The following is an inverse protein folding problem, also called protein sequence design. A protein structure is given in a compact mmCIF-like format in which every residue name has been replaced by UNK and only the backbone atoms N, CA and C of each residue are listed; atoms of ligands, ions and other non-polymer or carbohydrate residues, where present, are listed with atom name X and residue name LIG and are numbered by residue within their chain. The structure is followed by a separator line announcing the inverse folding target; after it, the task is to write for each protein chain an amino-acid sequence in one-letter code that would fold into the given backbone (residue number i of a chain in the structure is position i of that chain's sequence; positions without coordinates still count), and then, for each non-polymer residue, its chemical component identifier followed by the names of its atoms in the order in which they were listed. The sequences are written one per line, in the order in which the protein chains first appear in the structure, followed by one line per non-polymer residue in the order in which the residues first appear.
data_IF_345635009240
#
_entry.id   IF_345635009240
#
_cell.length_a   1.000
_cell.length_b   1.000
_cell.length_c   1.000
_cell.angle_alpha   90.00
_cell.angle_beta   90.00
_cell.angle_gamma   90.00
#
_symmetry.space_group_name_H-M   'P 1'
#
loop_
_entity.id
_entity.type
_entity.pdbx_description
1 polymer ?
#
# COMPACT_ATOMS: atom_id res chain seq x y z
N UNK A 1 18.78 -38.79 53.71
CA UNK A 1 20.18 -38.15 54.08
C UNK A 1 20.87 -37.68 52.94
N UNK A 2 21.77 -36.82 52.35
CA UNK A 2 22.62 -36.01 51.86
C UNK A 2 23.50 -36.67 51.06
N UNK A 3 24.37 -36.46 49.91
CA UNK A 3 24.43 -34.97 49.56
C UNK A 3 25.08 -35.38 48.09
N UNK A 4 24.65 -34.03 47.13
CA UNK A 4 25.60 -32.83 46.35
C UNK A 4 26.97 -33.35 46.24
N UNK A 5 26.34 -32.93 44.39
CA UNK A 5 27.76 -32.33 43.52
C UNK A 5 26.89 -31.02 42.99
N UNK A 6 27.98 -29.83 43.04
CA UNK A 6 27.69 -28.70 43.12
C UNK A 6 28.76 -28.74 41.41
N UNK A 7 28.64 -27.94 40.58
CA UNK A 7 28.99 -27.53 39.29
C UNK A 7 28.59 -26.91 38.52
N UNK A 8 28.73 -25.31 38.33
CA UNK A 8 28.29 -24.64 37.91
C UNK A 8 29.42 -24.04 36.02
N UNK A 9 28.83 -23.97 35.28
CA UNK A 9 29.05 -23.01 34.18
C UNK A 9 27.77 -22.79 33.43
N UNK A 10 27.60 -20.95 33.21
CA UNK A 10 26.77 -20.09 32.65
C UNK A 10 27.58 -20.54 30.83
N UNK A 11 26.51 -20.52 29.93
CA UNK A 11 26.68 -19.30 28.88
C UNK A 11 24.93 -19.75 27.84
N UNK A 12 24.85 -18.51 27.64
CA UNK A 12 24.48 -18.33 26.24
C UNK A 12 22.96 -17.65 25.91
N UNK A 13 22.46 -16.88 26.13
CA UNK A 13 20.91 -16.09 25.72
C UNK A 13 21.40 -16.56 24.41
N UNK A 14 20.79 -17.04 23.45
CA UNK A 14 20.33 -16.92 22.20
C UNK A 14 18.80 -16.57 21.92
N UNK A 15 18.42 -15.41 21.81
CA UNK A 15 17.33 -14.61 21.39
C UNK A 15 16.54 -15.03 20.27
N UNK A 16 15.29 -14.64 20.14
CA UNK A 16 14.51 -14.99 19.15
C UNK A 16 14.75 -14.42 17.74
N UNK A 17 14.34 -15.00 16.63
CA UNK A 17 14.14 -14.26 15.46
C UNK A 17 13.77 -13.31 15.21
N UNK A 18 13.98 -11.93 15.78
CA UNK A 18 13.95 -10.50 15.58
C UNK A 18 14.42 -10.01 14.42
N UNK A 19 14.60 -10.31 13.00
CA UNK A 19 15.23 -10.13 12.15
C UNK A 19 14.70 -9.37 10.88
N UNK A 20 13.53 -8.63 11.05
CA UNK A 20 12.87 -8.18 9.68
C UNK A 20 12.70 -6.64 10.40
N UNK A 21 12.52 -6.02 12.13
CA UNK A 21 12.44 -4.87 11.78
C UNK A 21 13.66 -3.75 12.30
N UNK A 22 15.36 -4.49 12.05
CA UNK A 22 15.69 -3.71 12.58
C UNK A 22 16.89 -3.10 10.99
N UNK A 23 16.29 -2.75 9.95
CA UNK A 23 15.99 -2.20 8.73
C UNK A 23 15.86 -0.62 8.79
N UNK A 24 15.59 -0.22 9.52
CA UNK A 24 14.43 1.10 10.01
C UNK A 24 15.60 1.82 9.89
N UNK A 25 17.25 1.68 10.21
CA UNK A 25 17.99 3.02 10.32
C UNK A 25 19.03 2.67 9.82
N UNK A 26 19.23 2.58 8.72
CA UNK A 26 20.59 2.83 7.79
C UNK A 26 20.19 3.93 6.72
N UNK A 27 20.56 5.27 7.52
CA UNK A 27 21.12 6.29 6.49
C UNK A 27 22.11 5.57 5.79
N UNK A 28 21.93 5.24 4.02
CA UNK A 28 23.62 5.08 3.83
C UNK A 28 23.73 6.38 3.18
N UNK A 29 25.00 6.80 3.73
CA UNK A 29 25.59 7.79 3.12
C UNK A 29 25.19 8.69 1.91
N UNK A 30 24.77 9.61 1.68
CA UNK A 30 24.24 10.75 0.67
C UNK A 30 23.01 10.24 -0.26
N UNK A 31 22.11 9.17 0.13
CA UNK A 31 20.86 9.03 -0.46
C UNK A 31 19.79 9.80 0.54
N UNK A 32 19.06 10.45 0.39
CA UNK A 32 18.09 11.01 0.92
C UNK A 32 16.96 10.18 -0.12
N UNK A 33 16.74 8.64 0.29
CA UNK A 33 15.13 8.26 0.47
C UNK A 33 13.91 8.51 1.15
N UNK A 34 13.26 9.32 0.21
CA UNK A 34 11.62 9.71 1.27
C UNK A 34 11.03 8.41 1.83
N UNK A 35 10.55 8.95 2.86
CA UNK A 35 9.10 8.35 3.47
C UNK A 35 8.17 7.75 2.78
N UNK A 36 7.34 6.63 3.31
CA UNK A 36 5.92 6.64 2.12
C UNK A 36 4.72 7.48 2.34
N UNK A 37 4.93 8.22 3.37
CA UNK A 37 4.25 9.26 3.74
C UNK A 37 4.56 10.64 3.04
N UNK A 38 6.05 10.45 2.84
CA UNK A 38 6.36 11.55 2.21
C UNK A 38 5.81 11.82 0.41
N UNK A 39 6.20 10.63 0.38
CA UNK A 39 4.92 10.11 -1.38
C UNK A 39 3.94 10.20 -1.52
N UNK A 40 3.07 9.63 -0.21
CA UNK A 40 2.12 9.71 -0.62
C UNK A 40 1.36 11.06 -0.31
N UNK A 41 1.41 11.88 0.63
CA UNK A 41 1.47 13.20 0.52
C UNK A 41 1.86 14.34 -0.56
N UNK A 42 2.59 14.04 -1.37
CA UNK A 42 3.18 14.50 -2.10
C UNK A 42 4.48 15.62 -1.79
N UNK A 43 5.09 15.41 -1.22
CA UNK A 43 5.92 16.27 -0.33
C UNK A 43 7.50 16.06 -0.39
N UNK A 44 7.68 15.04 -0.62
CA UNK A 44 9.05 14.42 -1.49
C UNK A 44 9.68 15.06 -2.40
N UNK A 45 10.92 15.08 -2.69
CA UNK A 45 11.32 15.95 -3.87
C UNK A 45 11.13 15.08 -5.07
N UNK A 46 11.34 15.61 -6.24
CA UNK A 46 11.82 15.05 -7.55
C UNK A 46 12.91 13.81 -7.43
N UNK A 47 12.32 12.95 -8.23
CA UNK A 47 11.37 12.50 -8.75
C UNK A 47 10.18 11.90 -8.08
N UNK A 48 10.54 11.50 -6.31
CA UNK A 48 9.29 10.97 -5.44
C UNK A 48 8.36 11.74 -5.73
N UNK A 49 7.02 11.36 -5.92
CA UNK A 49 6.23 11.29 -6.43
C UNK A 49 5.01 10.77 -6.03
N UNK A 50 3.54 10.90 -5.85
CA UNK A 50 2.61 10.32 -5.43
C UNK A 50 2.19 9.95 -7.04
N UNK A 51 2.54 10.55 -8.00
CA UNK A 51 1.81 10.11 -9.22
C UNK A 51 3.29 9.22 -10.00
N UNK A 52 4.53 9.40 -9.69
CA UNK A 52 5.10 8.40 -10.09
C UNK A 52 5.36 6.87 -9.35
N UNK A 53 4.84 6.99 -7.87
CA UNK A 53 4.79 5.53 -7.35
C UNK A 53 2.97 5.13 -7.36
N UNK A 54 1.74 5.76 -7.80
CA UNK A 54 0.87 5.21 -8.57
C UNK A 54 1.07 4.76 -9.83
N UNK A 55 2.05 5.39 -10.65
CA UNK A 55 1.93 4.80 -12.04
C UNK A 55 2.77 3.73 -11.82
N UNK A 56 3.78 3.21 -11.03
CA UNK A 56 4.97 1.99 -10.36
C UNK A 56 3.61 0.66 -10.14
N UNK A 57 2.80 1.32 -9.43
CA UNK A 57 1.85 0.61 -8.75
C UNK A 57 1.02 -0.64 -9.91
N UNK A 58 0.32 0.80 -11.07
CA UNK A 58 -0.04 0.38 -12.15
C UNK A 58 0.90 -0.65 -13.09
N UNK A 59 2.03 -0.35 -13.41
CA UNK A 59 2.82 -1.08 -14.56
C UNK A 59 2.93 -2.23 -12.96
N UNK A 60 3.32 -2.61 -12.03
CA UNK A 60 4.11 -3.76 -11.35
C UNK A 60 2.63 -4.84 -10.85
N UNK A 61 1.19 -4.16 -11.39
CA UNK A 61 -0.01 -4.74 -10.69
C UNK A 61 -0.16 -5.04 -9.32
N UNK A 62 0.01 -4.04 -8.50
CA UNK A 62 0.06 -3.57 -6.91
C UNK A 62 -0.83 -2.35 -6.55
N UNK A 63 -1.66 -2.20 -7.91
CA UNK A 63 -2.45 -1.40 -7.48
C UNK A 63 -4.02 -1.40 -6.31
N UNK A 64 -4.22 -2.40 -6.39
CA UNK A 64 -5.67 -3.04 -5.42
C UNK A 64 -4.89 -3.44 -4.10
N UNK A 65 -4.00 -3.53 -3.80
CA UNK A 65 -2.88 -3.12 -2.45
C UNK A 65 -3.26 -1.76 -1.81
N UNK A 66 -3.42 -0.92 -2.20
CA UNK A 66 -3.71 0.51 -2.29
C UNK A 66 -5.04 0.53 -2.31
N UNK A 67 -5.78 0.24 -3.29
CA UNK A 67 -7.20 0.01 -3.18
C UNK A 67 -8.39 -0.39 -2.35
N UNK A 68 -7.72 -1.43 -1.77
CA UNK A 68 -8.09 -2.14 -0.80
C UNK A 68 -7.75 -1.37 0.55
N UNK A 69 -6.33 -0.73 0.69
CA UNK A 69 -6.66 0.31 2.16
C UNK A 69 -7.60 1.17 1.99
N UNK A 70 -7.97 2.07 1.16
CA UNK A 70 -9.02 3.22 0.76
C UNK A 70 -10.07 2.51 0.58
N UNK A 71 -10.69 1.72 0.41
CA UNK A 71 -11.67 0.78 0.07
C UNK A 71 -12.32 0.46 1.82
N UNK A 72 -11.26 -0.12 2.78
CA UNK A 72 -11.37 -0.52 4.15
C UNK A 72 -11.51 0.69 4.71
N UNK A 73 -10.93 2.10 4.46
CA UNK A 73 -11.16 3.32 5.43
C UNK A 73 -12.42 3.97 4.71
N UNK A 74 -13.17 3.44 3.86
CA UNK A 74 -14.34 3.97 3.28
C UNK A 74 -15.65 3.45 4.01
N UNK A 75 -15.12 2.34 4.47
CA UNK A 75 -16.31 0.88 5.20
C UNK A 75 -16.42 1.35 6.42
N UNK A 76 -15.09 1.77 7.29
CA UNK A 76 -14.79 2.65 8.73
C UNK A 76 -15.81 3.68 9.15
N UNK A 77 -15.14 4.57 7.83
CA UNK A 77 -16.05 6.15 7.58
C UNK A 77 -17.30 5.95 7.45
N UNK A 78 -17.86 5.00 6.57
CA UNK A 78 -19.37 5.00 6.01
C UNK A 78 -19.86 4.27 7.97
N UNK A 79 -19.30 3.27 8.53
CA UNK A 79 -19.85 2.48 9.92
C UNK A 79 -19.86 3.05 10.42
N UNK A 80 -18.91 4.14 11.14
CA UNK A 80 -18.91 5.56 12.20
C UNK A 80 -20.54 6.41 11.89
N UNK A 81 -20.40 6.68 10.59
CA UNK A 81 -21.70 7.39 10.46
C UNK A 81 -23.04 7.16 10.21
N UNK A 82 -23.06 5.68 10.26
CA UNK A 82 -24.46 5.28 10.09
C UNK A 82 -25.01 4.56 11.39
N UNK A 83 -23.19 3.63 12.47
CA UNK A 83 -24.15 2.94 13.45
C UNK A 83 -23.39 4.28 14.79
N UNK A 84 -22.47 4.54 14.92
CA UNK A 84 -21.81 5.48 16.25
C UNK A 84 -23.44 6.64 16.50
N UNK A 85 -23.43 7.16 15.85
CA UNK A 85 -24.64 8.06 16.32
C UNK A 85 -25.93 7.78 16.85
N UNK A 86 -26.67 6.26 16.72
CA UNK A 86 -27.55 5.78 16.60
C UNK A 86 -27.60 5.54 18.51
N UNK A 87 -26.17 4.82 19.14
CA UNK A 87 -26.04 4.73 20.27
C UNK A 87 -26.85 3.48 20.88
N UNK A 88 -27.80 2.77 19.86
CA UNK A 88 -28.24 1.63 19.88
C UNK A 88 -27.27 0.57 19.28
N UNK A 89 -27.35 -0.79 20.24
CA UNK A 89 -26.68 -1.80 19.25
C UNK A 89 -27.02 -2.06 18.00
N UNK A 90 -26.55 -2.68 16.87
CA UNK A 90 -26.86 -2.88 15.12
C UNK A 90 -27.31 -4.18 15.79
N UNK A 91 -28.93 -3.94 16.42
CA UNK A 91 -29.85 -4.56 16.51
C UNK A 91 -30.22 -5.00 14.16
N UNK A 92 -30.68 -5.93 14.31
CA UNK A 92 -30.98 -6.27 12.69
C UNK A 92 -32.30 -5.48 11.98
N UNK A 93 -31.98 -3.83 12.74
CA UNK A 93 -33.27 -2.90 12.07
C UNK A 93 -32.81 -2.99 10.37
N UNK A 94 -33.59 -3.70 9.75
CA UNK A 94 -33.51 -3.74 7.96
C UNK A 94 -33.68 -1.98 7.74
N UNK A 95 -32.87 -1.31 8.17
CA UNK A 95 -32.61 -0.12 7.67
C UNK A 95 -32.09 -0.30 6.63
N UNK A 96 -32.24 1.10 5.26
CA UNK A 96 -31.00 1.26 4.18
C UNK A 96 -29.64 1.13 4.57
N UNK A 97 -29.28 1.84 5.53
CA UNK A 97 -28.30 1.94 5.60
C UNK A 97 -27.55 0.91 6.92
N UNK A 98 -28.08 -0.01 7.16
CA UNK A 98 -27.23 -1.32 7.39
C UNK A 98 -27.13 -2.28 5.89
N UNK A 99 -28.12 -2.00 4.95
CA UNK A 99 -28.10 -2.82 4.06
C UNK A 99 -26.99 -2.24 3.10
N UNK A 100 -26.50 -0.95 2.85
CA UNK A 100 -25.68 -0.83 2.40
C UNK A 100 -24.13 -0.78 2.79
N UNK A 101 -24.19 -1.11 4.43
CA UNK A 101 -22.59 -1.34 4.93
C UNK A 101 -22.69 -2.81 4.57
N UNK A 102 -23.86 -3.61 5.18
CA UNK A 102 -23.82 -5.31 4.59
C UNK A 102 -22.76 -4.85 3.36
N UNK A 103 -23.45 -4.52 2.31
CA UNK A 103 -23.12 -4.62 0.40
C UNK A 103 -21.58 -4.30 1.05
N UNK A 104 -21.12 -2.93 1.68
CA UNK A 104 -19.64 -2.59 0.99
C UNK A 104 -19.11 -3.41 1.94
N UNK A 105 -19.11 -4.09 2.42
CA UNK A 105 -18.34 -4.97 3.70
C UNK A 105 -17.80 -6.46 2.68
N UNK A 106 -19.09 -7.00 1.86
CA UNK A 106 -19.43 -7.65 1.23
C UNK A 106 -18.87 -8.09 -0.43
N UNK A 107 -18.75 -6.52 -0.54
CA UNK A 107 -17.84 -5.93 -2.01
C UNK A 107 -16.34 -5.96 -2.05
N UNK A 108 -16.19 -5.47 -0.52
CA UNK A 108 -14.81 -5.65 -0.19
C UNK A 108 -13.87 -6.87 -0.10
N UNK A 109 -14.82 -7.99 0.69
CA UNK A 109 -14.45 -9.35 0.70
C UNK A 109 -14.21 -9.97 -0.54
N UNK A 110 -14.85 -9.93 -1.36
CA UNK A 110 -14.91 -10.63 -2.86
C UNK A 110 -14.22 -9.75 -3.62
N UNK A 111 -13.85 -8.75 -3.96
CA UNK A 111 -12.90 -7.95 -4.56
C UNK A 111 -11.74 -8.31 -3.77
N UNK A 112 -11.36 -8.37 -2.96
CA UNK A 112 -9.94 -8.30 -2.17
C UNK A 112 -9.36 -9.57 -1.42
N UNK A 113 -10.61 -10.30 -0.74
CA UNK A 113 -10.14 -11.30 -0.19
C UNK A 113 -10.51 -12.18 -0.22
N UNK A 114 -11.46 -12.73 -1.22
CA UNK A 114 -12.05 -14.04 -1.54
C UNK A 114 -10.72 -14.86 -2.83
N UNK A 115 -10.57 -15.74 -2.39
CA UNK A 115 -9.57 -16.97 -3.07
C UNK A 115 -9.42 -16.88 -4.72
N UNK A 116 -8.65 -16.61 -5.45
CA UNK A 116 -8.67 -16.19 -6.93
C UNK A 116 -9.43 -15.21 -7.12
N UNK A 117 -10.14 -14.00 -6.48
CA UNK A 117 -10.44 -13.23 -7.18
C UNK A 117 -9.86 -12.15 -8.14
N UNK A 118 -9.78 -11.54 -9.16
CA UNK A 118 -9.14 -10.95 -10.07
C UNK A 118 -8.02 -9.88 -9.35
N UNK A 119 -8.73 -8.86 -7.78
CA UNK A 119 -7.58 -8.41 -7.04
C UNK A 119 -7.68 -9.06 -5.92
N UNK A 120 -7.46 -10.24 -5.61
CA UNK A 120 -6.96 -10.34 -4.37
C UNK A 120 -5.94 -9.79 -3.61
N UNK A 121 -5.88 -9.17 -2.91
CA UNK A 121 -4.13 -8.45 -1.91
C UNK A 121 -3.90 -10.20 -1.05
N UNK A 122 -2.28 -10.10 -1.26
CA UNK A 122 -1.69 -10.74 -0.71
C UNK A 122 -1.82 -10.64 1.06
N UNK A 123 -2.26 -11.36 1.22
CA UNK A 123 -2.86 -11.92 3.46
C UNK A 123 -1.91 -13.45 3.52
N UNK A 124 -1.64 -13.02 4.67
CA UNK A 124 -1.42 -14.30 5.24
C UNK A 124 -3.21 -15.53 5.13
N UNK A 125 -3.42 -16.45 5.32
CA UNK A 125 -4.05 -17.12 4.94
C UNK A 125 -5.07 -17.20 6.49
N UNK A 126 -4.02 -17.28 7.78
CA UNK A 126 -4.93 -17.08 8.85
C UNK A 126 -5.85 -16.16 8.91
N UNK A 127 -5.40 -14.56 8.46
CA UNK A 127 -6.22 -13.42 8.16
C UNK A 127 -7.18 -13.31 7.93
N UNK A 128 -6.73 -13.85 6.41
CA UNK A 128 -7.84 -14.11 5.20
C UNK A 128 -9.06 -14.86 5.82
N UNK A 129 -9.25 -16.12 6.25
CA UNK A 129 -9.83 -16.82 6.82
C UNK A 129 -10.49 -16.46 7.93
N UNK A 130 -10.06 -15.53 8.54
CA UNK A 130 -11.20 -14.50 9.87
C UNK A 130 -11.79 -13.78 9.06
N UNK A 131 -11.42 -12.97 8.21
CA UNK A 131 -12.25 -12.08 7.38
C UNK A 131 -13.65 -12.92 6.40
N UNK A 132 -13.50 -14.15 5.81
CA UNK A 132 -14.04 -14.74 5.62
C UNK A 132 -14.85 -15.20 6.61
N UNK A 133 -14.86 -15.66 7.59
CA UNK A 133 -16.09 -16.09 8.98
C UNK A 133 -16.94 -14.86 8.72
N UNK A 134 -16.92 -14.35 8.49
CA UNK A 134 -17.72 -12.95 8.64
C UNK A 134 -18.43 -12.60 7.71
N UNK A 135 -18.57 -13.27 6.28
CA UNK A 135 -18.89 -12.92 4.77
C UNK A 135 -20.57 -12.95 5.41
N UNK A 136 -21.04 -13.80 5.63
CA UNK A 136 -22.15 -14.24 5.91
C UNK A 136 -23.63 -13.78 7.45
N UNK A 137 -22.11 -12.77 7.87
CA UNK A 137 -23.40 -11.88 9.13
C UNK A 137 -24.44 -11.45 8.60
N UNK A 138 -25.32 -11.44 9.22
CA UNK A 138 -26.73 -10.44 8.77
C UNK A 138 -26.80 -8.72 9.09
N UNK A 139 -25.82 -8.56 9.99
CA UNK A 139 -25.19 -7.19 10.72
C UNK A 139 -23.82 -6.98 10.15
N UNK A 140 -24.11 -5.66 10.01
CA UNK A 140 -22.68 -5.22 9.57
C UNK A 140 -21.59 -5.16 10.48
N UNK A 141 -20.81 -6.34 10.01
CA UNK A 141 -19.05 -6.60 11.31
C UNK A 141 -18.60 -4.99 11.45
N UNK A 142 -18.39 -4.87 12.87
CA UNK A 142 -17.24 -4.14 13.33
C UNK A 142 -16.33 -3.99 12.49
N UNK A 143 -15.87 -2.27 12.24
CA UNK A 143 -14.74 -2.21 11.50
C UNK A 143 -13.97 -2.82 11.77
N UNK A 144 -13.07 -3.12 13.50
CA UNK A 144 -12.63 -3.40 13.42
C UNK A 144 -11.87 -5.31 13.04
N UNK A 145 -12.53 -5.23 12.89
CA UNK A 145 -12.32 -6.78 11.94
C UNK A 145 -11.54 -6.85 11.13
N UNK A 146 -11.36 -5.60 10.44
CA UNK A 146 -10.00 -5.57 8.85
C UNK A 146 -8.88 -5.02 9.61
N UNK A 147 -8.60 -4.81 10.74
CA UNK A 147 -7.18 -3.71 11.53
C UNK A 147 -6.60 -4.94 10.93
N UNK A 148 -5.88 -6.33 11.04
CA UNK A 148 -5.13 -7.33 10.65
C UNK A 148 -4.89 -7.00 9.34
N UNK A 149 -5.88 -6.93 8.43
CA UNK A 149 -5.45 -7.31 7.66
C UNK A 149 -4.99 -6.17 6.83
N UNK A 150 -5.50 -4.76 7.06
CA UNK A 150 -5.24 -3.65 6.90
C UNK A 150 -3.95 -3.08 6.88
N UNK A 151 -3.01 -4.04 8.60
CA UNK A 151 -2.14 -3.86 8.96
C UNK A 151 -1.26 -4.56 8.15
N UNK A 152 -1.33 -5.67 7.60
CA UNK A 152 -0.57 -6.55 7.09
C UNK A 152 -0.39 -6.09 5.71
N UNK A 153 -1.54 -5.50 4.92
CA UNK A 153 -0.87 -5.00 3.74
C UNK A 153 -0.31 -3.01 3.78
N UNK A 154 -0.45 -2.94 4.57
CA UNK A 154 0.52 -1.29 5.28
C UNK A 154 1.99 -2.10 4.82
N UNK A 155 2.17 -3.14 5.71
CA UNK A 155 3.87 -3.45 6.34
C UNK A 155 3.87 -3.84 4.66
N UNK A 156 3.53 -4.75 4.08
CA UNK A 156 3.33 -4.93 2.53
C UNK A 156 3.76 -3.80 1.55
N UNK A 157 3.34 -2.95 1.37
CA UNK A 157 3.25 -1.15 1.04
C UNK A 157 4.47 -1.29 1.42
N UNK A 158 4.92 -0.56 2.71
CA UNK A 158 5.89 -0.12 3.30
C UNK A 158 7.56 -0.60 3.13
N UNK A 159 7.25 -2.61 3.65
CA UNK A 159 8.49 -3.28 3.32
C UNK A 159 9.37 -3.64 2.32
N UNK A 160 7.97 -3.60 1.13
CA UNK A 160 8.61 -4.36 0.00
C UNK A 160 8.09 -3.66 -1.27
N UNK A 161 6.79 -2.97 -1.47
CA UNK A 161 6.82 -2.53 -2.55
C UNK A 161 7.17 -1.37 -2.64
N UNK A 162 7.22 -0.69 -1.77
CA UNK A 162 7.84 0.84 -1.42
C UNK A 162 9.27 0.94 -1.45
N UNK A 163 10.04 0.07 -1.25
CA UNK A 163 11.26 -0.73 -1.27
C UNK A 163 11.63 -0.79 -2.69
N UNK A 164 10.39 -1.72 -3.34
CA UNK A 164 11.20 -1.76 -4.99
C UNK A 164 10.88 -0.37 -5.78
N UNK A 165 9.76 0.02 -5.62
CA UNK A 165 9.57 1.59 -6.26
C UNK A 165 10.95 2.55 -6.42
N UNK A 166 11.34 2.65 -4.92
CA UNK A 166 12.63 3.59 -5.13
C UNK A 166 13.98 3.14 -5.27
N UNK A 167 14.23 1.75 -5.50
CA UNK A 167 15.47 1.31 -6.18
C UNK A 167 14.57 1.20 -7.84
N UNK A 168 13.73 1.03 -8.61
CA UNK A 168 13.31 1.13 -9.62
C UNK A 168 13.59 2.49 -9.85
N UNK A 169 13.38 3.71 -9.18
CA UNK A 169 13.86 5.10 -9.76
C UNK A 169 15.27 5.35 -9.81
N UNK A 170 15.94 4.51 -8.52
CA UNK A 170 17.56 4.96 -8.67
C UNK A 170 18.07 4.02 -9.91
N UNK A 171 17.85 3.14 -10.51
CA UNK A 171 17.90 2.57 -11.83
C UNK A 171 18.06 3.05 -12.96
N UNK A 172 16.97 3.95 -12.53
CA UNK A 172 16.70 4.99 -13.96
C UNK A 172 17.11 6.11 -13.99
N UNK A 173 17.72 6.59 -12.61
CA UNK A 173 18.47 7.83 -12.56
C UNK A 173 19.71 7.66 -12.60
N UNK A 174 20.27 6.37 -12.47
CA UNK A 174 21.99 5.92 -13.03
C UNK A 174 21.81 5.50 -14.83
N UNK A 175 20.51 4.90 -14.89
CA UNK A 175 21.04 4.97 -16.52
C UNK A 175 20.58 6.43 -16.92
N UNK A 176 20.03 7.60 -16.90
CA UNK A 176 19.92 8.52 -17.52
C UNK A 176 20.95 9.47 -17.48
N UNK A 177 22.12 9.30 -16.40
CA UNK A 177 23.33 9.86 -16.16
C UNK A 177 24.33 8.59 -17.16
N UNK A 178 24.28 7.62 -17.12
CA UNK A 178 25.37 6.83 -17.90
C UNK A 178 25.05 7.34 -19.50
N UNK A 179 23.93 7.30 -19.96
CA UNK A 179 23.88 7.78 -21.54
C UNK A 179 24.20 9.07 -21.77
N UNK A 180 23.98 9.70 -20.50
CA UNK A 180 24.45 11.59 -21.22
C UNK A 180 25.73 11.80 -21.02
N UNK A 181 26.46 10.74 -20.16
CA UNK A 181 27.94 10.72 -19.90
C UNK A 181 28.10 9.73 -21.08
N UNK A 182 27.54 9.34 -21.62
CA UNK A 182 28.41 8.30 -23.04
C UNK A 182 27.85 9.32 -24.56
N UNK A 183 27.35 10.22 -23.86
CA UNK A 183 26.70 11.38 -25.00
C UNK A 183 27.47 12.75 -25.32
N UNK A 184 28.54 12.74 -24.22
CA UNK A 184 29.60 13.64 -24.18
C UNK A 184 30.96 13.38 -25.79
N UNK A 185 30.52 12.98 -26.48
CA UNK A 185 32.00 12.01 -27.20
C UNK A 185 32.06 12.48 -28.82
N UNK A 186 30.24 12.38 -29.33
CA UNK A 186 29.98 13.21 -30.82
C UNK A 186 29.12 13.80 -30.84
N UNK A 187 29.94 15.03 -29.92
CA UNK A 187 29.08 16.36 -30.31
C UNK A 187 29.75 17.54 -31.52
N UNK A 188 29.57 16.92 -33.08
CA UNK A 188 29.93 17.39 -34.18
C UNK A 188 28.81 17.02 -34.91
N UNK A 189 27.70 16.53 -35.35
CA UNK A 189 26.57 15.99 -36.01
C UNK A 189 25.00 16.24 -35.97
N UNK A 190 24.41 16.98 -35.12
CA UNK A 190 22.82 16.91 -34.95
C UNK A 190 22.13 17.87 -34.58
N UNK A 191 23.17 18.80 -34.85
CA UNK A 191 22.71 20.75 -35.04
C UNK A 191 22.37 21.17 -36.41
N UNK A 192 22.28 19.98 -37.55
CA UNK A 192 21.79 20.24 -38.60
C UNK A 192 20.43 19.78 -39.53
N UNK A 193 19.29 19.58 -38.78
CA UNK A 193 17.96 18.87 -39.03
C UNK A 193 16.91 20.15 -37.86
N UNK A 194 16.77 20.83 -37.72
CA UNK A 194 15.17 21.40 -37.68
C UNK A 194 14.76 22.46 -38.50
N UNK A 195 14.25 21.87 -39.34
CA UNK A 195 12.64 22.64 -39.97
C UNK A 195 11.52 21.76 -40.77
N UNK A 196 10.80 21.91 -40.33
CA UNK A 196 9.61 21.29 -41.20
C UNK A 196 8.62 20.08 -40.20
N UNK A 197 7.39 20.16 -39.73
CA UNK A 197 6.21 20.49 -40.57
C UNK A 197 5.16 20.06 -39.26
N UNK A 198 4.09 20.94 -39.51
CA UNK A 198 3.23 21.35 -38.43
C UNK A 198 1.73 19.96 -38.68
N UNK A 199 1.45 19.80 -37.94
CA UNK A 199 -0.38 19.29 -37.87
C UNK A 199 -0.75 17.75 -37.86
N UNK A 200 -1.50 17.11 -36.76
CA UNK A 200 -2.86 16.43 -36.91
C UNK A 200 -1.88 15.12 -36.76
N UNK A 201 -2.77 14.33 -36.00
CA UNK A 201 -3.79 13.56 -35.74
C UNK A 201 -4.61 12.97 -34.61
N UNK A 202 -5.79 13.11 -34.32
CA UNK A 202 -7.15 12.54 -33.47
C UNK A 202 -6.82 11.06 -32.74
N UNK A 203 -6.53 11.22 -31.49
CA UNK A 203 -7.33 9.43 -31.36
C UNK A 203 -7.74 9.61 -29.70
N UNK A 204 -9.11 9.41 -29.61
CA UNK A 204 -10.01 8.37 -28.86
C UNK A 204 -9.43 8.23 -27.24
N UNK A 205 -10.70 8.97 -26.46
CA UNK A 205 -10.76 8.75 -25.50
C UNK A 205 -10.94 6.96 -24.86
N UNK A 206 -10.18 6.35 -23.79
CA UNK A 206 -10.46 5.43 -23.14
C UNK A 206 -10.38 5.92 -21.76
N UNK A 207 -11.76 5.92 -21.31
CA UNK A 207 -12.16 5.74 -19.98
C UNK A 207 -11.67 4.68 -18.86
N UNK A 208 -10.13 5.50 -18.29
CA UNK A 208 -9.49 4.88 -17.59
C UNK A 208 -10.44 5.59 -15.95
N UNK A 209 -10.98 4.43 -14.78
CA UNK A 209 -11.37 4.73 -13.74
C UNK A 209 -10.89 5.91 -13.13
N UNK A 210 -11.66 7.20 -12.86
CA UNK A 210 -10.59 8.32 -12.31
C UNK A 210 -10.51 8.14 -10.99
N UNK A 211 -9.39 7.54 -10.86
CA UNK A 211 -8.66 7.83 -9.36
C UNK A 211 -8.44 9.82 -8.50
N UNK A 212 -8.90 10.40 -9.49
CA UNK A 212 -8.83 11.96 -9.50
C UNK A 212 -10.25 11.97 -8.05
N UNK A 213 -9.07 11.87 -7.24
CA UNK A 213 -9.81 12.93 -5.93
C UNK A 213 -9.14 12.33 -4.53
N UNK A 214 -7.72 12.11 -5.05
CA UNK A 214 -6.79 12.03 -3.74
C UNK A 214 -6.33 13.76 -3.81
N UNK A 215 -7.32 14.92 -3.54
CA UNK A 215 -7.12 16.10 -2.70
C UNK A 215 -7.50 15.91 -1.68
N UNK A 216 -7.32 14.98 -0.73
CA UNK A 216 -6.79 15.35 0.87
C UNK A 216 -5.85 14.57 1.29
N UNK A 217 -5.04 14.95 1.89
CA UNK A 217 -3.30 14.40 2.90
C UNK A 217 -3.74 12.90 3.16
N UNK A 218 -2.95 12.51 2.29
CA UNK A 218 -3.23 10.88 2.49
C UNK A 218 -2.90 10.84 3.81
N UNK A 219 -3.79 9.75 4.58
CA UNK A 219 -3.82 9.71 6.20
C UNK A 219 -4.31 8.36 6.26
N UNK A 220 -3.37 7.34 6.47
CA UNK A 220 -3.81 6.02 6.85
C UNK A 220 -4.50 6.12 8.17
N UNK A 221 -5.21 5.01 7.90
CA UNK A 221 -6.89 4.95 8.60
C UNK A 221 -7.05 5.04 10.45
N UNK A 222 -7.34 5.59 11.18
CA UNK A 222 -7.14 6.10 12.32
C UNK A 222 -6.66 4.75 13.18
N UNK A 223 -6.93 4.05 13.09
CA UNK A 223 -7.03 2.20 14.00
C UNK A 223 -5.54 1.97 13.29
N UNK A 224 -4.60 2.13 12.27
CA UNK A 224 -3.54 1.81 11.86
C UNK A 224 -2.25 2.15 13.20
N UNK A 225 -2.77 2.55 14.23
CA UNK A 225 -1.08 3.00 15.26
C UNK A 225 -1.68 2.35 16.64
#
# INVERSE_FOLDING_TARGET
MPSSHSGDSSIGVTKTPATLKNLRSKSYEGAWWPSLDEVLNNTAPPPYSLSAFMKYLSQNHCVETLEFVLEAKRYCESYKSSVEPAKEPPVATKCSASIDLNLLYRLLLKTYILPGAAREVNLPVKIRDDLLKNEITSTPPSPETLDAAVRSIQDLIEDSIFVSFLNSLSTCLYRDTALSASAQDDSRAYLLYKTSDSQSTERVQTKRPSLMTLGRSWSWPPWSR
#
